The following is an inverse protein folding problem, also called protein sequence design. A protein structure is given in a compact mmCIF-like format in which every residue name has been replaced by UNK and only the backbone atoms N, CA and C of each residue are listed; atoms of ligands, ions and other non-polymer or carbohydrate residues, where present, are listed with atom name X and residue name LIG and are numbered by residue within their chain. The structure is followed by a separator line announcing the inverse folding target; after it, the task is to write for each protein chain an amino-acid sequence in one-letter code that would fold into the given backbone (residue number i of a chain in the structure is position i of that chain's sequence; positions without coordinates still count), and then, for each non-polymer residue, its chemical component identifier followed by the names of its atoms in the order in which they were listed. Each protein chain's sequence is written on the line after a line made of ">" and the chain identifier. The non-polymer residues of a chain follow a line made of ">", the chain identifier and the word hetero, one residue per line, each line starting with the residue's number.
data_IF_486040565385
#
_entry.id   IF_486040565385
#
_cell.length_a   1.000
_cell.length_b   1.000
_cell.length_c   1.000
_cell.angle_alpha   90.00
_cell.angle_beta   90.00
_cell.angle_gamma   90.00
#
_symmetry.space_group_name_H-M   'P 1'
#
loop_
_entity.id
_entity.type
_entity.pdbx_description
1 polymer ?
#
# COMPACT_ATOMS: atom_id res chain seq x y z
N UNK A 1 -20.59 14.12 -3.66
CA UNK A 1 -19.67 13.02 -3.60
C UNK A 1 -19.71 12.03 -4.34
N UNK A 2 -19.41 11.70 -5.04
CA UNK A 2 -19.24 10.60 -6.15
C UNK A 2 -19.47 8.82 -5.48
N UNK A 3 -20.15 8.07 -6.07
CA UNK A 3 -19.99 7.10 -5.34
C UNK A 3 -18.90 6.22 -5.17
N UNK A 4 -18.13 6.46 -6.30
CA UNK A 4 -16.82 6.30 -6.51
C UNK A 4 -15.98 6.53 -5.41
N UNK A 5 -15.99 7.46 -4.96
CA UNK A 5 -15.30 8.22 -3.69
C UNK A 5 -15.84 7.48 -2.00
N UNK A 6 -16.91 7.17 -2.36
CA UNK A 6 -17.72 6.85 -1.56
C UNK A 6 -16.83 4.94 -1.00
N UNK A 7 -16.50 4.48 -2.32
CA UNK A 7 -15.93 3.17 -2.50
C UNK A 7 -14.46 2.91 -2.37
N UNK A 8 -13.90 4.03 -2.73
CA UNK A 8 -12.01 4.35 -2.51
C UNK A 8 -12.64 4.50 -1.15
N UNK A 9 -13.29 5.62 0.06
CA UNK A 9 -12.92 5.67 1.29
C UNK A 9 -13.17 4.37 1.84
N UNK A 10 -14.33 3.39 1.51
CA UNK A 10 -14.26 2.13 2.29
C UNK A 10 -12.97 1.35 2.05
N UNK A 11 -12.37 1.48 0.64
CA UNK A 11 -11.01 0.74 0.58
C UNK A 11 -9.98 0.83 1.07
N UNK A 12 -9.73 2.18 1.42
CA UNK A 12 -8.90 2.74 2.18
C UNK A 12 -9.21 2.20 3.80
N UNK A 13 -10.09 2.55 4.44
CA UNK A 13 -10.99 2.04 5.35
C UNK A 13 -10.92 0.72 6.07
N UNK A 14 -10.71 -0.35 5.04
CA UNK A 14 -10.72 -2.04 5.21
C UNK A 14 -8.79 -2.51 5.19
N UNK A 15 -7.79 -1.34 4.29
CA UNK A 15 -6.76 -1.85 4.51
C UNK A 15 -5.97 -0.95 6.13
N UNK A 16 -6.76 0.15 6.50
CA UNK A 16 -6.46 0.25 8.08
C UNK A 16 -6.72 -0.99 8.73
N UNK A 17 -7.88 -1.14 8.62
CA UNK A 17 -8.83 -2.15 9.88
C UNK A 17 -7.65 -3.45 9.64
N UNK A 18 -7.40 -3.86 8.25
CA UNK A 18 -6.33 -5.07 7.78
C UNK A 18 -5.12 -4.83 8.59
N UNK A 19 -4.69 -3.72 8.39
CA UNK A 19 -2.80 -3.57 9.32
C UNK A 19 -3.41 -3.49 10.47
N UNK A 20 -3.93 -2.70 11.14
CA UNK A 20 -4.53 -2.84 12.45
C UNK A 20 -4.61 -4.22 13.33
N UNK A 21 -5.26 -5.20 12.71
CA UNK A 21 -5.77 -6.27 12.91
C UNK A 21 -4.15 -7.50 12.77
N UNK A 22 -3.61 -7.53 12.04
CA UNK A 22 -3.16 -8.52 11.35
C UNK A 22 -1.22 -7.66 11.34
N UNK A 23 -0.97 -7.07 12.29
CA UNK A 23 0.04 -6.04 12.68
C UNK A 23 1.19 -7.04 13.05
N UNK A 24 1.02 -8.07 14.03
CA UNK A 24 2.08 -9.20 14.83
C UNK A 24 2.21 -10.12 13.39
N UNK A 25 1.33 -10.36 12.19
CA UNK A 25 2.01 -11.45 11.19
C UNK A 25 2.65 -10.34 10.22
N UNK A 26 1.94 -8.87 9.69
CA UNK A 26 2.83 -8.09 9.12
C UNK A 26 4.29 -8.40 9.82
N UNK A 27 4.97 -8.05 11.07
CA UNK A 27 5.79 -7.59 11.59
C UNK A 27 6.82 -9.14 11.43
N UNK A 28 6.01 -10.48 11.49
CA UNK A 28 6.99 -11.52 10.99
C UNK A 28 7.19 -11.48 9.85
N UNK A 29 6.17 -11.39 8.96
CA UNK A 29 6.67 -11.84 7.25
C UNK A 29 7.56 -10.27 7.13
N UNK A 30 7.96 -8.86 7.77
CA UNK A 30 8.94 -8.12 7.29
C UNK A 30 10.04 -8.63 7.61
N UNK A 31 10.34 -9.43 8.86
CA UNK A 31 11.43 -10.19 9.12
C UNK A 31 11.95 -11.29 8.40
N UNK A 32 11.19 -11.74 7.70
CA UNK A 32 11.38 -12.84 6.95
C UNK A 32 11.42 -12.61 5.73
N UNK A 33 11.07 -11.40 5.16
CA UNK A 33 11.33 -11.09 3.82
C UNK A 33 12.76 -10.40 3.94
N UNK A 34 12.72 -9.39 5.24
CA UNK A 34 14.45 -8.98 5.57
C UNK A 34 15.49 -9.82 5.23
N UNK A 35 15.37 -10.68 5.82
CA UNK A 35 16.36 -12.05 6.38
C UNK A 35 16.88 -12.75 4.88
N UNK A 36 15.39 -13.06 3.58
CA UNK A 36 15.50 -13.67 2.67
C UNK A 36 16.11 -12.69 1.87
N UNK A 37 16.00 -11.63 1.49
CA UNK A 37 16.57 -10.22 0.44
C UNK A 37 18.39 -10.08 1.29
N UNK A 38 18.29 -9.94 2.17
CA UNK A 38 20.06 -9.80 2.60
C UNK A 38 20.63 -11.35 2.37
N UNK A 39 20.10 -12.75 2.49
CA UNK A 39 20.92 -13.82 2.10
C UNK A 39 20.80 -13.70 0.73
N UNK A 40 19.70 -13.13 -0.29
CA UNK A 40 20.38 -13.77 -1.28
C UNK A 40 20.64 -12.78 -2.12
N UNK A 41 20.80 -11.23 -1.65
CA UNK A 41 21.31 -10.21 -2.62
C UNK A 41 22.81 -10.11 -1.39
N UNK A 42 24.06 -9.58 -2.51
CA UNK A 42 25.42 -9.58 -2.42
C UNK A 42 25.68 -8.09 -1.69
N UNK A 43 24.81 -7.86 -0.52
CA UNK A 43 25.14 -6.75 0.03
C UNK A 43 25.90 -6.01 1.14
N UNK A 44 27.06 -7.49 0.90
CA UNK A 44 28.33 -7.52 1.72
C UNK A 44 28.00 -7.81 2.92
N UNK A 45 29.20 -8.02 3.96
CA UNK A 45 29.06 -8.31 5.11
C UNK A 45 27.70 -7.63 5.66
N UNK A 46 26.22 -8.02 6.56
CA UNK A 46 25.40 -7.05 7.01
C UNK A 46 25.77 -7.61 8.82
N UNK A 47 25.77 -6.23 9.22
CA UNK A 47 25.95 -5.80 10.77
C UNK A 47 24.74 -6.77 11.47
N UNK A 48 24.16 -6.95 12.54
CA UNK A 48 23.57 -7.26 13.48
C UNK A 48 22.52 -5.75 13.17
N UNK A 49 23.29 -4.38 13.85
CA UNK A 49 23.04 -3.30 14.13
C UNK A 49 22.60 -2.72 12.15
N UNK A 50 23.33 -3.23 11.91
CA UNK A 50 22.41 -2.34 9.98
C UNK A 50 21.84 -3.15 9.88
N UNK A 51 20.89 -4.73 9.90
CA UNK A 51 20.01 -5.57 9.97
C UNK A 51 19.01 -4.53 10.98
N UNK A 52 19.05 -4.16 12.36
CA UNK A 52 17.83 -3.55 12.82
C UNK A 52 17.66 -2.42 12.51
N UNK A 53 18.40 -1.87 12.19
CA UNK A 53 18.25 -0.26 11.39
C UNK A 53 17.26 -0.74 10.40
N UNK A 54 17.29 -1.56 9.30
CA UNK A 54 16.28 -1.69 8.32
C UNK A 54 14.91 -2.23 8.65
N UNK A 55 14.96 -2.82 9.76
CA UNK A 55 13.87 -3.89 10.66
C UNK A 55 13.28 -2.90 10.79
N UNK A 56 13.65 -1.70 11.77
CA UNK A 56 12.83 -0.56 12.49
C UNK A 56 12.66 0.58 11.21
N UNK A 57 13.23 0.73 10.30
CA UNK A 57 12.95 1.46 9.07
C UNK A 57 11.38 0.69 8.54
N UNK A 58 11.29 -0.67 8.13
CA UNK A 58 10.04 -1.12 7.38
C UNK A 58 9.42 -1.20 8.78
N UNK A 59 9.00 -1.07 9.83
CA UNK A 59 8.16 -1.08 10.92
C UNK A 59 7.81 0.59 10.73
N UNK A 60 8.88 1.74 10.93
CA UNK A 60 8.13 2.95 10.40
C UNK A 60 7.22 2.96 9.30
N UNK A 61 7.85 2.56 7.97
CA UNK A 61 7.15 2.40 6.96
C UNK A 61 5.28 2.09 7.26
N UNK A 62 5.17 0.79 7.94
CA UNK A 62 3.94 0.38 8.55
C UNK A 62 3.14 1.63 9.31
N UNK A 63 3.37 2.55 10.20
CA UNK A 63 2.84 3.23 10.53
C UNK A 63 2.15 4.49 9.44
N UNK A 64 3.61 4.41 8.83
CA UNK A 64 3.54 5.85 7.64
C UNK A 64 2.28 5.36 6.28
N UNK A 65 2.30 3.96 5.94
CA UNK A 65 1.19 3.54 5.48
C UNK A 65 -0.41 3.56 6.09
N UNK A 66 -0.35 3.29 7.44
CA UNK A 66 -1.48 3.36 8.31
C UNK A 66 -1.90 4.39 8.58
N UNK A 67 -0.80 5.57 8.31
CA UNK A 67 -1.40 7.30 8.81
C UNK A 67 -2.19 7.88 6.84
N UNK A 68 -1.67 6.97 5.84
CA UNK A 68 -1.95 7.17 4.55
C UNK A 68 -3.48 6.22 4.13
N UNK A 69 -3.64 5.96 4.96
CA UNK A 69 -5.11 5.07 5.20
C UNK A 69 -5.75 5.48 5.76
N UNK A 70 -5.38 6.21 6.53
CA UNK A 70 -6.14 6.73 7.76
C UNK A 70 -7.51 7.58 6.81
N UNK A 71 -8.73 7.01 7.91
CA UNK A 71 -10.38 7.20 7.56
C UNK A 71 -10.23 8.73 7.20
N UNK A 72 -10.00 9.54 8.07
CA UNK A 72 -10.04 11.05 8.22
C UNK A 72 -9.62 11.21 7.43
N UNK A 73 -8.26 11.04 6.91
CA UNK A 73 -7.11 11.74 6.44
C UNK A 73 -7.51 11.64 4.88
N UNK A 74 -7.63 10.58 4.30
CA UNK A 74 -7.92 10.13 2.86
C UNK A 74 -9.34 10.66 2.23
N UNK A 75 -10.00 10.95 3.44
CA UNK A 75 -11.00 11.85 2.82
C UNK A 75 -11.30 13.35 2.12
N UNK A 76 -9.86 13.92 2.92
CA UNK A 76 -9.52 15.17 2.48
C UNK A 76 -8.89 15.36 1.42
N UNK A 77 -8.15 14.06 0.86
CA UNK A 77 -7.59 14.17 -0.08
C UNK A 77 -8.48 14.66 -1.65
N UNK A 78 -9.46 13.67 -1.66
CA UNK A 78 -10.34 13.43 -2.90
C UNK A 78 -11.31 14.46 -2.51
N UNK A 79 -11.75 16.31 -1.40
CA UNK A 79 -12.51 16.85 -1.81
C UNK A 79 -11.99 18.38 -2.17
N UNK A 80 -11.22 18.74 -2.78
CA UNK A 80 -10.57 19.66 -3.22
C UNK A 80 -9.71 19.67 -4.40
N UNK A 81 -10.14 20.19 -5.42
CA UNK A 81 -9.63 20.13 -6.94
C UNK A 81 -7.63 20.68 -6.79
N UNK A 82 -7.58 21.72 -5.65
CA UNK A 82 -5.77 21.94 -5.46
C UNK A 82 -5.19 20.79 -4.76
N UNK A 83 -5.94 19.98 -3.99
CA UNK A 83 -5.35 18.86 -2.91
C UNK A 83 -5.37 17.74 -4.85
N UNK A 84 -6.43 17.42 -5.41
CA UNK A 84 -6.05 16.16 -5.93
C UNK A 84 -4.97 16.44 -6.80
N UNK A 85 -5.00 17.80 -7.07
CA UNK A 85 -3.39 18.34 -7.89
C UNK A 85 -2.30 18.39 -7.57
N UNK A 86 -2.06 18.49 -5.94
CA UNK A 86 -0.89 18.60 -4.62
C UNK A 86 -0.80 16.94 -4.55
N UNK A 87 -1.76 15.57 -4.62
CA UNK A 87 -1.74 14.31 -4.86
C UNK A 87 -1.07 14.20 -5.85
N UNK A 88 -1.60 14.03 -7.05
CA UNK A 88 -1.05 13.51 -8.62
C UNK A 88 0.54 14.09 -8.48
N UNK A 89 0.66 15.55 -8.13
CA UNK A 89 1.80 16.04 -7.78
C UNK A 89 2.80 14.49 -6.83
N UNK A 90 2.49 14.35 -5.74
CA UNK A 90 3.30 13.68 -4.70
C UNK A 90 3.43 12.11 -5.09
N UNK A 91 2.21 11.94 -6.36
CA UNK A 91 2.60 10.14 -6.88
C UNK A 91 3.91 10.64 -7.75
N UNK A 92 4.24 11.38 -8.27
CA UNK A 92 5.29 11.44 -9.19
C UNK A 92 6.86 12.15 -8.23
N UNK A 93 6.26 12.83 -7.43
CA UNK A 93 7.55 12.72 -6.71
C UNK A 93 8.22 12.36 -5.82
N UNK A 94 7.38 10.79 -5.35
CA UNK A 94 7.68 10.09 -4.66
C UNK A 94 8.99 8.63 -5.47
N UNK A 95 9.40 8.21 -5.16
CA UNK A 95 10.36 7.05 -6.04
C UNK A 95 10.04 6.30 -6.57
N UNK A 96 8.47 6.76 -6.30
CA UNK A 96 7.78 5.85 -7.34
C UNK A 96 6.75 6.19 -8.03
N UNK A 97 6.49 5.97 -9.47
CA UNK A 97 5.70 6.42 -10.11
C UNK A 97 4.10 5.51 -10.19
N UNK A 98 3.38 6.00 -8.94
CA UNK A 98 2.30 5.30 -8.86
C UNK A 98 0.86 5.86 -9.89
N UNK A 99 1.00 6.58 -10.13
CA UNK A 99 0.08 7.08 -11.46
C UNK A 99 -0.74 5.76 -11.83
N UNK A 100 -0.24 5.28 -12.92
CA UNK A 100 -1.35 4.30 -13.31
C UNK A 100 -1.42 3.48 -12.17
N UNK A 101 -0.62 3.15 -11.09
CA UNK A 101 -1.70 1.93 -10.13
C UNK A 101 -2.16 2.65 -9.60
N UNK A 102 -2.48 4.16 -9.77
CA UNK A 102 -3.91 4.87 -9.32
C UNK A 102 -4.96 5.18 -10.24
N UNK A 103 -4.64 5.24 -11.20
CA UNK A 103 -5.80 5.64 -12.49
C UNK A 103 -6.45 4.00 -12.78
N UNK A 104 -5.17 2.95 -12.32
CA UNK A 104 -6.47 1.72 -12.55
C UNK A 104 -7.09 1.55 -10.91
N UNK A 105 -6.36 1.50 -10.25
CA UNK A 105 -7.42 1.38 -8.77
C UNK A 105 -8.66 2.34 -8.81
N UNK A 106 -8.84 3.39 -9.77
CA UNK A 106 -9.99 4.33 -9.98
C UNK A 106 -11.12 3.94 -10.95
N UNK A 107 -10.69 3.33 -12.01
CA UNK A 107 -10.71 2.82 -13.16
C UNK A 107 -11.64 1.20 -12.52
N UNK A 108 -11.11 0.51 -11.80
CA UNK A 108 -11.40 -1.00 -10.97
C UNK A 108 -13.02 -0.66 -10.22
N UNK A 109 -12.52 0.69 -9.28
CA UNK A 109 -13.65 0.91 -8.29
C UNK A 109 -14.84 1.62 -9.06
N UNK A 110 -14.70 2.31 -10.13
CA UNK A 110 -15.67 2.48 -10.91
C UNK A 110 -16.28 1.13 -11.78
N UNK A 111 -15.69 0.40 -12.44
CA UNK A 111 -16.63 -0.49 -12.77
C UNK A 111 -17.13 -1.69 -11.74
N UNK A 112 -16.41 -1.62 -10.87
CA UNK A 112 -17.09 -2.25 -9.81
C UNK A 112 -18.76 -1.59 -9.31
N UNK A 113 -19.00 -0.27 -9.60
CA UNK A 113 -20.23 0.16 -9.06
C UNK A 113 -20.65 0.02 -9.82
N UNK A 114 -20.55 0.18 -11.10
CA UNK A 114 -21.13 0.08 -12.56
C UNK A 114 -21.90 -1.71 -12.53
N UNK A 115 -20.91 -2.54 -12.26
CA UNK A 115 -21.46 -3.98 -12.36
C UNK A 115 -22.38 -4.75 -11.21
N UNK A 116 -22.15 -3.52 -9.80
CA UNK A 116 -22.91 -4.01 -8.42
C UNK A 116 -24.31 -4.14 -8.82
N UNK A 117 -24.92 -5.41 -7.69
CA UNK A 117 -26.52 -5.53 -7.76
C UNK A 117 -26.76 -4.31 -6.61
N UNK A 118 -28.26 -4.15 -6.55
CA UNK A 118 -28.61 -3.26 -5.60
C UNK A 118 -28.62 -3.98 -3.94
N UNK A 119 -27.87 -4.97 -3.73
CA UNK A 119 -28.15 -5.67 -2.51
C UNK A 119 -26.34 -5.59 -1.85
N UNK A 120 -25.19 -5.41 -2.85
CA UNK A 120 -23.80 -5.13 -2.41
C UNK A 120 -23.31 -3.97 -1.96
N UNK A 121 -22.93 -4.16 -0.19
CA UNK A 121 -22.78 -3.21 0.43
C UNK A 121 -21.40 -2.82 -0.19
N UNK A 122 -21.12 -1.41 -0.01
CA UNK A 122 -19.86 -0.93 -0.13
C UNK A 122 -18.51 -1.70 0.52
N UNK A 123 -18.67 -2.20 1.60
CA UNK A 123 -17.46 -2.92 2.23
C UNK A 123 -17.34 -4.25 1.65
N UNK A 124 -18.13 -4.84 1.31
CA UNK A 124 -17.84 -6.00 0.50
C UNK A 124 -17.44 -5.31 -1.04
N UNK A 125 -17.43 -4.68 -2.12
CA UNK A 125 -17.28 -4.53 -2.60
C UNK A 125 -15.70 -3.49 -2.73
N UNK A 126 -15.08 -2.97 -1.39
CA UNK A 126 -13.88 -2.52 -1.01
C UNK A 126 -13.33 -4.03 -0.48
N UNK A 127 -13.43 -5.02 -0.25
CA UNK A 127 -12.71 -6.18 -0.10
C UNK A 127 -12.75 -6.77 -2.01
N UNK A 128 -13.36 -7.08 -2.23
CA UNK A 128 -13.40 -7.31 -3.89
C UNK A 128 -12.17 -6.42 -4.41
N UNK A 129 -12.55 -5.43 -4.11
CA UNK A 129 -11.41 -4.36 -4.88
C UNK A 129 -10.17 -4.76 -4.34
N UNK A 130 -10.34 -4.69 -3.00
CA UNK A 130 -8.65 -4.80 -2.33
C UNK A 130 -8.21 -6.28 -3.02
N UNK A 131 -8.64 -7.25 -3.38
CA UNK A 131 -8.55 -8.58 -4.08
C UNK A 131 -7.91 -8.54 -5.29
N UNK A 132 -8.70 -7.55 -6.14
CA UNK A 132 -8.22 -7.09 -7.30
C UNK A 132 -7.30 -6.59 -7.68
N UNK A 133 -7.38 -4.92 -6.96
CA UNK A 133 -6.02 -4.47 -7.38
C UNK A 133 -4.49 -4.09 -6.27
N UNK A 134 -5.39 -4.71 -5.37
CA UNK A 134 -3.96 -4.99 -4.04
C UNK A 134 -4.44 -3.39 -3.50
N UNK A 135 -3.26 -3.04 -2.40
CA UNK A 135 -2.89 -2.12 -1.47
C UNK A 135 -2.02 -1.11 -2.69
N UNK A 136 -2.86 0.11 -2.89
CA UNK A 136 -1.97 1.18 -2.98
C UNK A 136 -1.12 1.88 -2.73
N UNK A 137 0.15 2.29 -2.51
CA UNK A 137 0.85 2.17 -4.10
C UNK A 137 1.78 1.05 -3.72
N UNK A 138 1.46 -0.19 -3.12
CA UNK A 138 2.66 -1.40 -3.22
C UNK A 138 2.75 -1.76 -4.33
N UNK A 139 2.50 -2.05 -5.24
CA UNK A 139 2.33 -2.48 -6.74
C UNK A 139 3.28 -1.67 -7.32
N UNK A 140 3.67 -0.58 -7.19
CA UNK A 140 4.59 0.21 -7.91
C UNK A 140 5.59 0.57 -7.27
N UNK A 141 5.61 0.39 -5.55
CA UNK A 141 6.58 0.33 -4.93
C UNK A 141 7.77 -1.18 -5.40
N UNK A 142 6.78 -2.08 -5.12
CA UNK A 142 7.63 -2.94 -5.59
C UNK A 142 7.69 -3.31 -7.17
N UNK A 143 7.16 -3.11 -8.12
CA UNK A 143 7.91 -2.79 -9.53
C UNK A 143 8.65 -2.08 -9.48
N UNK A 144 9.28 -1.13 -8.81
CA UNK A 144 10.45 -0.04 -9.53
C UNK A 144 11.32 -0.84 -8.60
N UNK A 145 11.25 -1.49 -7.16
CA UNK A 145 12.24 -1.65 -6.53
C UNK A 145 12.83 -3.26 -7.20
N UNK A 146 12.17 -4.10 -7.79
CA UNK A 146 12.59 -5.02 -8.73
C UNK A 146 13.05 -4.98 -10.17
N UNK A 147 12.96 -3.47 -11.00
CA UNK A 147 13.48 -2.81 -11.69
C UNK A 147 14.96 -2.38 -11.64
N UNK A 148 15.02 -1.62 -10.26
CA UNK A 148 16.26 -1.05 -10.25
C UNK A 148 16.69 -1.51 -8.36
N UNK A 149 16.97 -2.38 -7.89
CA UNK A 149 17.17 -2.54 -6.34
C UNK A 149 18.18 -1.92 -6.20
N UNK A 150 17.73 -1.33 -4.71
CA UNK A 150 18.75 -0.24 -4.37
C UNK A 150 18.36 -0.62 -2.44
N UNK A 151 19.43 -0.32 -1.66
CA UNK A 151 19.78 0.13 -0.35
C UNK A 151 18.67 0.52 0.11
N UNK A 152 19.24 1.57 -0.58
CA UNK A 152 17.74 2.87 0.31
C UNK A 152 16.40 2.74 -0.10
N UNK A 153 15.83 1.93 -1.06
CA UNK A 153 14.72 1.31 -1.60
C UNK A 153 14.25 0.30 -0.97
N UNK A 154 15.05 -0.68 -0.40
CA UNK A 154 14.71 -2.07 0.63
C UNK A 154 13.61 -2.28 1.35
N UNK A 155 14.09 -0.91 2.86
CA UNK A 155 12.84 -1.44 3.23
C UNK A 155 10.83 -0.95 2.95
N UNK A 156 10.89 -0.06 1.86
CA UNK A 156 10.04 0.31 1.59
C UNK A 156 9.08 -0.75 0.65
N UNK A 157 9.99 -1.58 -0.37
CA UNK A 157 9.77 -2.94 -0.80
C UNK A 157 9.36 -4.08 0.12
N UNK A 158 10.20 -4.00 0.95
CA UNK A 158 9.68 -4.95 1.95
C UNK A 158 8.44 -4.67 2.65
N UNK A 159 8.48 -3.44 3.07
CA UNK A 159 6.69 -3.45 3.64
C UNK A 159 5.39 -3.53 2.54
N UNK A 160 6.32 -3.00 1.39
CA UNK A 160 4.75 -3.13 0.41
C UNK A 160 5.14 -4.49 0.26
N UNK A 161 5.76 -5.77 0.10
CA UNK A 161 5.81 -6.68 -0.08
C UNK A 161 5.01 -7.81 1.06
N UNK A 162 5.05 -7.22 2.38
CA UNK A 162 4.31 -7.88 3.21
C UNK A 162 2.97 -7.63 3.47
N UNK A 163 2.56 -6.32 3.16
CA UNK A 163 1.50 -5.72 3.05
C UNK A 163 0.70 -6.50 1.36
N UNK A 164 0.88 -6.63 0.42
CA UNK A 164 0.87 -7.30 -0.55
C UNK A 164 0.75 -8.93 0.10
N UNK A 165 1.19 -9.27 0.51
CA UNK A 165 0.90 -10.72 0.91
C UNK A 165 0.39 -11.05 1.87
N UNK A 166 0.10 -10.31 3.55
CA UNK A 166 -0.49 -10.73 3.90
C UNK A 166 -2.38 -9.90 4.39
N UNK A 167 -2.46 -9.08 3.34
CA UNK A 167 -3.64 -7.63 3.64
C UNK A 167 -5.08 -8.20 2.62
N UNK A 168 -4.13 -7.79 1.40
CA UNK A 168 -4.29 -8.42 0.06
C UNK A 168 -5.07 -9.67 -0.18
N UNK A 169 -4.55 -10.42 0.31
CA UNK A 169 -4.93 -12.42 0.25
C UNK A 169 -5.62 -13.06 1.33
N UNK A 170 -6.56 -11.53 2.03
CA UNK A 170 -7.46 -12.91 3.08
C UNK A 170 -8.67 -11.94 2.27
#
# INVERSE_FOLDING_TARGET
>A
MSETKLLLNAYYEALYERLEIQKELLIAKIEQILQTEFENRNFGSITQERYNAYRDACLAFIDERKEMYNPIGIQYTFDNIRRKQAFELELQLNFYDSRAEFEALVEAAQNKLQARTDKQELLELADELINEVGAFPDKSIISAYEAEPALNKLPDYITARAIEEIITST
#
